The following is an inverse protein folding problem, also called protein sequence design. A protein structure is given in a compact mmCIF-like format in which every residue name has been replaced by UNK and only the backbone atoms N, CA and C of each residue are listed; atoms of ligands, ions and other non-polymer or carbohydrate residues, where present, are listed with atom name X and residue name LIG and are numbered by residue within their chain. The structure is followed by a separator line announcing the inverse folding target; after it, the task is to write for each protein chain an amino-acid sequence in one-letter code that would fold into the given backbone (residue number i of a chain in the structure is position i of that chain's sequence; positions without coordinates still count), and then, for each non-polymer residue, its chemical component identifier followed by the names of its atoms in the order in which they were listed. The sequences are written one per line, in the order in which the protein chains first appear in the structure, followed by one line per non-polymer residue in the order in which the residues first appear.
data_IF_881514705537
#
_entry.id   IF_881514705537
#
_cell.length_a   1.000
_cell.length_b   1.000
_cell.length_c   1.000
_cell.angle_alpha   90.00
_cell.angle_beta   90.00
_cell.angle_gamma   90.00
#
_symmetry.space_group_name_H-M   'P 1'
#
loop_
_entity.id
_entity.type
_entity.pdbx_description
1 polymer ?
#
# COMPACT_ATOMS: atom_id res chain seq x y z
N UNK A 1 15.21 11.57 -22.25
CA UNK A 1 14.74 11.09 -21.13
C UNK A 1 13.05 11.01 -21.03
N UNK A 2 12.54 12.28 -21.16
CA UNK A 2 10.69 11.95 -21.10
C UNK A 2 10.14 10.88 -21.82
N UNK A 3 10.32 10.48 -23.09
CA UNK A 3 9.54 8.93 -23.75
C UNK A 3 10.18 7.85 -22.57
N UNK A 4 11.55 7.16 -22.05
CA UNK A 4 12.10 6.36 -21.20
C UNK A 4 11.21 6.25 -20.19
N UNK A 5 11.03 7.31 -19.57
CA UNK A 5 10.19 7.53 -17.73
C UNK A 5 8.78 6.97 -18.48
N UNK A 6 8.13 7.65 -19.37
CA UNK A 6 6.44 7.33 -19.67
C UNK A 6 6.62 5.91 -20.27
N UNK A 7 7.89 5.60 -21.11
CA UNK A 7 7.63 4.04 -21.03
C UNK A 7 8.08 3.04 -20.13
N UNK A 8 8.67 3.27 -19.07
CA UNK A 8 8.90 2.71 -17.72
C UNK A 8 7.31 2.47 -16.89
N UNK A 9 6.75 3.19 -17.15
CA UNK A 9 5.96 3.98 -15.97
C UNK A 9 4.55 3.22 -16.87
N UNK A 10 4.34 3.56 -17.67
CA UNK A 10 3.48 2.90 -18.54
C UNK A 10 3.58 0.86 -18.52
N UNK A 11 4.68 0.77 -18.89
CA UNK A 11 5.39 -0.85 -18.35
C UNK A 11 5.00 -1.16 -16.80
N UNK A 12 5.40 -0.47 -15.95
CA UNK A 12 4.92 -0.64 -14.68
C UNK A 12 3.64 -0.85 -14.43
N UNK A 13 2.76 -0.24 -15.01
CA UNK A 13 0.98 0.22 -14.88
C UNK A 13 0.69 -1.44 -15.55
N UNK A 14 1.27 -1.77 -16.39
CA UNK A 14 0.22 -3.11 -17.39
C UNK A 14 1.52 -4.59 -17.07
N UNK A 15 2.71 -4.36 -16.26
CA UNK A 15 3.09 -5.63 -16.04
C UNK A 15 3.72 -5.77 -14.42
N UNK A 16 2.59 -6.26 -13.70
CA UNK A 16 2.44 -6.28 -12.65
C UNK A 16 3.41 -7.20 -11.60
N UNK A 17 4.04 -8.24 -12.92
CA UNK A 17 4.67 -9.24 -11.87
C UNK A 17 6.30 -8.77 -11.96
N UNK A 18 7.19 -8.37 -13.56
CA UNK A 18 8.20 -7.62 -13.26
C UNK A 18 8.57 -6.69 -12.27
N UNK A 19 9.63 -7.04 -11.77
CA UNK A 19 10.03 -5.69 -11.25
C UNK A 19 10.73 -4.08 -11.49
N UNK A 20 10.31 -2.98 -11.22
CA UNK A 20 10.26 -1.75 -11.61
C UNK A 20 11.81 -1.70 -12.11
N UNK A 21 12.94 -2.45 -11.55
CA UNK A 21 14.82 -2.62 -11.98
C UNK A 21 14.80 -3.16 -12.86
N UNK A 22 14.25 -4.43 -13.46
CA UNK A 22 14.39 -5.56 -14.00
C UNK A 22 13.93 -4.76 -15.51
N UNK A 23 12.33 -4.04 -15.57
CA UNK A 23 11.47 -3.18 -16.61
C UNK A 23 12.46 -1.65 -17.03
N UNK A 24 13.13 -1.08 -15.65
CA UNK A 24 14.06 0.66 -16.24
C UNK A 24 15.50 0.08 -17.02
N UNK A 25 16.12 -1.53 -16.24
CA UNK A 25 17.31 -2.06 -17.30
C UNK A 25 17.03 -2.37 -18.54
N UNK A 26 16.20 -3.12 -18.53
CA UNK A 26 15.38 -3.92 -20.33
C UNK A 26 15.44 -1.71 -21.14
N UNK A 27 14.58 -1.16 -20.85
CA UNK A 27 14.64 0.67 -21.56
C UNK A 27 15.82 0.72 -21.44
N UNK A 28 16.60 1.00 -20.63
CA UNK A 28 17.39 1.73 -20.86
C UNK A 28 18.84 0.72 -21.70
N UNK A 29 18.64 -0.62 -21.58
CA UNK A 29 19.42 -1.52 -22.61
C UNK A 29 19.27 -1.17 -24.15
N UNK A 30 17.32 -0.79 -24.70
CA UNK A 30 17.22 -0.60 -25.83
C UNK A 30 17.74 0.91 -25.99
N UNK A 31 17.78 1.81 -25.35
CA UNK A 31 18.15 3.49 -25.47
C UNK A 31 19.40 3.22 -25.58
N UNK A 32 20.72 2.59 -25.08
CA UNK A 32 22.18 2.48 -25.36
C UNK A 32 22.48 3.51 -23.76
N UNK A 33 21.93 3.51 -23.32
CA UNK A 33 22.07 4.16 -21.60
C UNK A 33 23.14 3.97 -20.97
N UNK A 34 23.73 4.41 -19.95
CA UNK A 34 24.39 3.88 -18.87
C UNK A 34 23.83 3.65 -17.60
N UNK A 35 24.63 2.96 -16.44
CA UNK A 35 24.37 2.89 -15.56
C UNK A 35 23.97 4.00 -14.46
N UNK A 36 24.08 5.24 -13.84
CA UNK A 36 24.05 6.48 -13.46
C UNK A 36 22.76 6.74 -13.52
N UNK A 37 22.38 6.52 -15.33
CA UNK A 37 21.13 6.91 -15.79
C UNK A 37 19.81 5.54 -15.01
N UNK A 38 20.34 4.19 -14.66
CA UNK A 38 19.30 3.64 -14.07
C UNK A 38 19.13 3.68 -12.92
N UNK A 39 19.95 4.68 -11.49
CA UNK A 39 19.49 4.62 -10.35
C UNK A 39 18.56 6.21 -10.43
N UNK A 40 18.74 7.13 -11.38
CA UNK A 40 18.00 8.02 -11.05
C UNK A 40 16.51 7.84 -11.88
N UNK A 41 16.46 7.06 -13.03
CA UNK A 41 15.42 6.58 -13.89
C UNK A 41 14.29 5.43 -12.79
N UNK A 42 15.05 4.47 -12.08
CA UNK A 42 14.79 4.12 -11.83
C UNK A 42 13.72 4.31 -9.99
N UNK A 43 14.30 5.30 -9.38
CA UNK A 43 14.24 6.18 -8.30
C UNK A 43 13.11 6.93 -8.68
N UNK A 44 13.29 7.82 -9.71
CA UNK A 44 11.77 8.52 -9.80
C UNK A 44 10.70 8.14 -10.29
N UNK A 45 10.83 6.68 -11.01
CA UNK A 45 9.74 6.15 -11.07
C UNK A 45 9.17 5.65 -10.24
N UNK A 46 9.67 4.84 -9.57
CA UNK A 46 9.55 4.53 -8.22
C UNK A 46 8.46 5.12 -7.27
N UNK A 47 9.07 6.60 -7.25
CA UNK A 47 8.73 7.58 -6.55
C UNK A 47 7.22 7.75 -6.94
N UNK A 48 7.16 7.90 -8.57
CA UNK A 48 5.70 8.72 -9.15
C UNK A 48 5.08 7.64 -9.32
N UNK A 49 5.04 6.25 -9.12
CA UNK A 49 3.99 4.90 -9.08
C UNK A 49 3.50 4.82 -7.67
N UNK A 50 4.56 5.00 -6.16
CA UNK A 50 4.19 5.16 -5.39
C UNK A 50 2.64 6.44 -5.00
N UNK A 51 3.43 7.66 -5.69
CA UNK A 51 2.58 8.76 -5.20
C UNK A 51 1.64 9.00 -5.66
N UNK A 52 1.34 8.06 -6.85
CA UNK A 52 -0.11 8.23 -8.01
C UNK A 52 -0.70 7.30 -7.03
N UNK A 53 -0.35 5.99 -6.79
CA UNK A 53 -1.35 5.13 -6.10
C UNK A 53 -2.06 5.43 -4.83
N UNK A 54 -0.82 6.04 -3.93
CA UNK A 54 -1.84 7.13 -2.99
C UNK A 54 -2.18 7.83 -2.98
N UNK A 55 -2.20 8.86 -3.94
CA UNK A 55 -3.00 9.51 -4.36
C UNK A 55 -4.70 9.16 -4.84
N UNK A 56 -4.51 7.91 -5.54
CA UNK A 56 -5.70 7.43 -6.15
C UNK A 56 -6.46 6.72 -4.90
N UNK A 57 -5.75 6.02 -4.30
CA UNK A 57 -6.41 5.07 -2.98
C UNK A 57 -7.18 6.47 -1.71
N UNK A 58 -6.41 7.92 -1.64
CA UNK A 58 -6.64 8.88 -0.27
C UNK A 58 -8.26 9.53 -1.50
N UNK A 59 -8.04 9.66 -2.70
CA UNK A 59 -9.43 10.04 -3.33
C UNK A 59 -10.75 9.29 -3.36
N UNK A 60 -10.12 7.58 -3.54
CA UNK A 60 -11.65 7.07 -3.71
C UNK A 60 -11.84 6.94 -2.04
N UNK A 61 -11.36 7.51 -0.99
CA UNK A 61 -11.92 7.57 0.42
C UNK A 61 -12.06 8.70 0.85
N UNK A 62 -13.08 9.93 -0.22
CA UNK A 62 -13.22 11.31 0.42
C UNK A 62 -14.73 11.56 1.59
N UNK A 63 -15.41 10.04 1.72
CA UNK A 63 -16.37 10.13 2.54
C UNK A 63 -15.61 9.79 3.48
N UNK A 64 -14.52 9.28 3.80
CA UNK A 64 -13.93 8.88 5.30
C UNK A 64 -12.66 9.85 5.41
N UNK A 65 -13.09 9.95 7.05
CA UNK A 65 -11.88 11.21 7.80
C UNK A 65 -10.70 9.90 7.35
N UNK A 66 -9.80 10.90 7.05
CA UNK A 66 -8.20 9.80 6.95
C UNK A 66 -7.53 10.89 7.58
N UNK A 67 -6.34 10.18 8.80
CA UNK A 67 -5.40 10.47 9.43
C UNK A 67 -4.23 9.81 8.92
N UNK A 68 -2.79 11.02 8.62
CA UNK A 68 -1.92 10.88 8.09
C UNK A 68 -0.70 11.12 9.02
N UNK A 69 -0.16 10.35 9.33
CA UNK A 69 0.98 10.76 10.36
C UNK A 69 2.19 10.75 9.54
N UNK A 70 3.09 11.89 9.59
CA UNK A 70 4.47 11.21 8.33
C UNK A 70 4.98 12.77 8.13
N UNK A 71 6.23 13.08 7.53
CA UNK A 71 6.83 14.10 6.59
C UNK A 71 6.86 13.75 5.17
N UNK A 72 6.76 14.47 4.00
CA UNK A 72 6.86 14.20 2.96
C UNK A 72 6.83 15.49 1.92
N UNK A 73 7.21 15.77 0.84
CA UNK A 73 6.92 16.41 -0.08
C UNK A 73 5.81 15.97 -0.98
N UNK A 74 5.73 14.69 -0.94
CA UNK A 74 4.39 14.22 -1.25
C UNK A 74 3.37 14.32 -0.96
N UNK A 75 2.95 14.90 0.60
CA UNK A 75 1.90 15.75 1.20
C UNK A 75 1.20 16.58 0.67
N UNK A 76 1.87 17.28 0.09
CA UNK A 76 1.31 18.70 -0.59
C UNK A 76 0.74 18.21 -1.93
N UNK A 77 0.53 17.10 -2.22
CA UNK A 77 -0.29 16.75 -3.44
C UNK A 77 -1.79 16.34 -2.73
N UNK A 78 -1.86 15.83 -1.78
CA UNK A 78 -2.97 15.83 -0.25
C UNK A 78 -3.58 17.24 -0.13
N UNK A 79 -2.84 18.02 0.08
CA UNK A 79 -4.05 19.69 0.66
C UNK A 79 -5.24 19.89 -0.07
N UNK A 80 -5.44 19.32 -1.23
CA UNK A 80 -6.72 20.13 -1.68
C UNK A 80 -8.12 18.71 -1.27
N UNK A 81 -7.37 17.69 -0.73
CA UNK A 81 -8.48 16.98 0.07
C UNK A 81 -9.06 17.18 1.16
N UNK A 82 -10.40 17.59 1.48
CA UNK A 82 -10.57 18.28 2.67
C UNK A 82 -11.32 16.89 4.12
N UNK A 83 -10.81 15.71 3.58
CA UNK A 83 -10.98 14.88 4.39
C UNK A 83 -10.01 13.96 5.05
N UNK A 84 -8.70 14.85 5.00
CA UNK A 84 -7.48 14.48 5.10
C UNK A 84 -7.14 14.96 6.15
N UNK A 85 -6.03 14.70 7.58
CA UNK A 85 -5.79 15.10 8.47
C UNK A 85 -4.06 14.31 8.66
N UNK A 86 -3.65 15.99 8.29
CA UNK A 86 -1.74 15.54 8.03
C UNK A 86 -1.86 15.84 9.44
N UNK A 87 -0.63 14.74 10.57
CA UNK A 87 -0.07 15.16 11.67
C UNK A 87 1.35 15.33 11.58
N UNK A 88 1.97 15.22 12.17
CA UNK A 88 3.57 15.73 12.55
C UNK A 88 3.57 13.80 12.64
N UNK A 89 5.23 13.79 12.27
CA UNK A 89 5.62 12.40 12.29
C UNK A 89 5.63 12.24 13.79
N UNK A 90 5.38 10.62 14.23
CA UNK A 90 5.24 10.20 15.19
C UNK A 90 6.45 9.18 16.02
N UNK A 91 6.85 9.28 16.87
CA UNK A 91 7.95 7.60 17.26
C UNK A 91 7.27 6.64 17.09
N UNK A 92 7.77 5.47 16.63
CA UNK A 92 7.24 4.58 16.30
C UNK A 92 6.26 3.89 17.47
N UNK A 93 6.98 3.79 18.42
CA UNK A 93 5.93 3.49 19.59
C UNK A 93 4.54 4.04 19.80
N UNK A 94 4.64 5.49 19.13
CA UNK A 94 3.12 5.67 19.48
C UNK A 94 2.57 5.43 18.17
N UNK A 95 3.06 5.20 16.90
CA UNK A 95 2.16 4.90 15.82
C UNK A 95 1.92 3.72 15.95
N UNK A 96 2.51 2.68 16.84
CA UNK A 96 1.86 1.52 17.15
C UNK A 96 -0.07 1.39 18.07
N UNK A 97 0.40 2.73 18.85
CA UNK A 97 -0.75 2.99 19.85
C UNK A 97 -1.83 3.23 18.89
N UNK A 98 -1.47 4.34 18.02
CA UNK A 98 -2.78 5.10 16.75
C UNK A 98 -3.04 3.93 16.14
N UNK A 99 -2.09 2.82 15.57
CA UNK A 99 -2.31 2.03 15.07
C UNK A 99 -3.37 0.78 15.73
N UNK A 100 -3.08 0.63 16.93
CA UNK A 100 -4.05 -0.12 17.74
C UNK A 100 -5.44 0.65 18.22
N UNK A 101 -5.15 1.73 17.88
CA UNK A 101 -6.86 3.06 17.89
C UNK A 101 -7.72 3.14 16.58
N UNK A 102 -6.81 2.85 15.86
CA UNK A 102 -7.05 2.67 14.14
C UNK A 102 -8.07 1.65 13.68
N UNK A 103 -9.71 2.06 13.50
CA UNK A 103 -10.11 0.61 12.67
C UNK A 103 -9.48 0.27 11.73
N UNK A 104 -9.09 0.85 10.59
CA UNK A 104 -8.48 0.66 9.78
C UNK A 104 -7.06 1.17 9.22
N UNK A 105 -6.18 0.23 8.57
CA UNK A 105 -4.48 0.71 8.06
C UNK A 105 -4.72 1.00 6.76
N UNK A 106 -4.50 1.65 6.61
CA UNK A 106 -4.13 1.92 4.60
C UNK A 106 -2.69 1.36 4.68
N UNK A 107 -2.38 1.07 3.45
CA UNK A 107 -1.84 0.30 3.04
C UNK A 107 -1.31 0.67 1.30
N UNK A 108 -0.11 1.03 0.97
CA UNK A 108 -0.67 1.34 -0.88
C UNK A 108 1.53 0.45 -1.07
N UNK A 109 1.53 0.03 -1.70
CA UNK A 109 2.87 -0.96 -2.47
C UNK A 109 3.03 -1.12 -4.06
N UNK A 110 2.27 -0.62 -4.44
CA UNK A 110 2.23 -0.70 -5.72
C UNK A 110 3.52 -1.77 -6.64
N UNK A 111 4.59 -1.22 -6.10
CA UNK A 111 5.93 -1.79 -6.63
C UNK A 111 6.12 -3.43 -5.82
N UNK A 112 5.54 -3.66 -4.70
CA UNK A 112 6.06 -4.75 -4.01
C UNK A 112 5.51 -6.01 -4.72
N UNK A 113 5.46 -6.56 -6.20
CA UNK A 113 5.03 -7.34 -6.87
C UNK A 113 4.58 -8.60 -6.51
N UNK A 114 5.78 -9.36 -5.31
CA UNK A 114 5.54 -10.56 -5.14
C UNK A 114 6.31 -10.18 -3.06
N UNK A 115 5.43 -9.55 -2.26
CA UNK A 115 5.95 -9.76 -1.31
C UNK A 115 4.36 -8.11 -0.57
N UNK A 116 4.99 -8.14 1.31
CA UNK A 116 4.16 -7.00 1.70
C UNK A 116 4.87 -6.01 2.65
N UNK A 117 4.56 -5.04 3.13
CA UNK A 117 5.40 -4.28 3.55
C UNK A 117 5.23 -4.35 5.18
N UNK A 118 5.79 -4.41 6.19
CA UNK A 118 5.36 -4.92 7.39
C UNK A 118 4.26 -4.36 8.40
N UNK A 119 4.15 -3.12 7.99
CA UNK A 119 2.73 -2.35 7.80
C UNK A 119 1.44 -3.24 7.58
N UNK A 120 1.26 -4.16 6.81
CA UNK A 120 0.60 -5.02 7.14
C UNK A 120 0.09 -5.82 7.91
N UNK A 121 1.30 -6.50 8.28
CA UNK A 121 1.15 -7.64 9.42
C UNK A 121 1.14 -7.11 10.94
N UNK A 122 1.67 -5.51 11.05
CA UNK A 122 1.22 -4.90 12.00
C UNK A 122 0.23 -4.33 12.40
N UNK A 123 -0.77 -3.80 11.46
CA UNK A 123 -2.09 -3.56 11.78
C UNK A 123 -2.63 -4.93 12.10
N UNK A 124 -2.68 -5.75 11.40
CA UNK A 124 -3.32 -7.18 11.23
C UNK A 124 -3.08 -7.57 12.97
N UNK A 125 -1.56 -7.57 13.11
CA UNK A 125 -1.21 -7.63 14.97
C UNK A 125 -2.18 -6.71 16.00
N UNK A 126 -1.96 -5.88 15.59
CA UNK A 126 -2.59 -4.68 16.57
C UNK A 126 -4.17 -4.74 16.58
N UNK A 127 -4.75 -5.54 15.71
CA UNK A 127 -6.64 -6.04 15.66
C UNK A 127 -7.44 -4.83 14.94
N UNK A 128 -6.38 -4.37 13.88
CA UNK A 128 -6.69 -3.23 13.28
C UNK A 128 -7.11 -4.16 11.70
N UNK A 129 -7.71 -3.79 10.89
CA UNK A 129 -8.12 -4.30 9.70
C UNK A 129 -7.23 -3.57 8.86
N UNK A 130 -6.18 -4.60 7.88
CA UNK A 130 -5.02 -4.38 6.77
C UNK A 130 -6.24 -4.28 5.40
N UNK A 131 -6.04 -2.67 5.32
CA UNK A 131 -6.65 -2.47 3.75
C UNK A 131 -5.47 -2.44 2.65
N UNK A 132 -5.13 -2.85 1.87
CA UNK A 132 -4.12 -3.08 0.86
C UNK A 132 -4.59 -3.15 -0.56
N UNK A 133 -2.93 -2.81 -1.34
CA UNK A 133 -3.62 -3.31 -2.90
C UNK A 133 -3.11 -4.76 -2.73
N UNK A 134 -3.28 -5.48 -3.60
CA UNK A 134 -3.32 -6.83 -4.19
C UNK A 134 -1.90 -7.16 -4.64
N UNK A 135 -1.89 -8.19 -4.62
CA UNK A 135 -0.22 -9.12 -4.89
C UNK A 135 -0.04 -10.45 -4.43
N UNK A 136 0.38 -11.17 -5.66
CA UNK A 136 0.29 -12.77 -5.41
C UNK A 136 0.83 -13.32 -3.94
N UNK A 137 2.01 -12.31 -3.62
CA UNK A 137 2.61 -12.85 -2.30
C UNK A 137 1.51 -13.13 -0.98
N UNK A 138 0.49 -11.96 -0.66
CA UNK A 138 -0.88 -11.73 0.06
C UNK A 138 -2.20 -12.37 -0.40
N UNK A 139 -2.49 -12.76 -1.93
CA UNK A 139 -3.34 -13.88 -2.18
C UNK A 139 -3.08 -15.18 -1.61
N UNK A 140 -1.61 -15.43 -1.76
CA UNK A 140 -0.81 -16.61 -1.05
C UNK A 140 -1.55 -16.57 0.26
N UNK A 141 -1.10 -15.80 1.41
CA UNK A 141 -0.87 -15.76 2.68
C UNK A 141 -2.42 -15.83 3.08
N UNK A 142 -3.27 -14.89 2.50
CA UNK A 142 -4.47 -14.09 3.24
C UNK A 142 -5.41 -14.66 2.40
N UNK A 143 -6.79 -14.49 2.70
CA UNK A 143 -7.90 -14.46 2.31
C UNK A 143 -8.52 -13.19 2.06
N UNK A 144 -9.00 -12.46 1.24
CA UNK A 144 -9.63 -10.82 0.88
C UNK A 144 -11.16 -11.50 1.82
N UNK A 145 -11.47 -10.66 2.64
CA UNK A 145 -12.59 -10.01 3.36
C UNK A 145 -12.64 -11.25 4.81
N UNK A 146 -11.35 -12.28 4.86
CA UNK A 146 -11.54 -12.82 6.13
C UNK A 146 -10.31 -12.58 6.99
N UNK A 147 -9.56 -12.04 6.50
CA UNK A 147 -8.10 -11.63 7.23
C UNK A 147 -7.80 -10.49 7.07
N UNK A 148 -7.78 -9.60 5.96
CA UNK A 148 -7.43 -8.45 5.16
C UNK A 148 -8.65 -7.89 4.40
N UNK A 149 -8.32 -6.55 4.06
CA UNK A 149 -9.16 -6.03 2.66
C UNK A 149 -8.21 -5.56 1.80
N UNK A 150 -8.06 -6.45 0.83
CA UNK A 150 -7.41 -6.48 -0.61
C UNK A 150 -8.23 -5.47 -1.79
N UNK A 151 -7.46 -4.45 -2.40
CA UNK A 151 -8.23 -3.73 -3.86
C UNK A 151 -7.17 -3.61 -4.28
N UNK A 152 -7.76 -3.52 -5.77
CA UNK A 152 -7.42 -3.41 -6.83
C UNK A 152 -6.96 -2.00 -7.30
N UNK A 153 -5.38 -1.89 -7.27
CA UNK A 153 -4.84 -0.46 -7.73
C UNK A 153 -5.85 -0.15 -8.73
N UNK A 154 -6.16 -0.76 -9.84
CA UNK A 154 -6.85 -0.16 -11.20
C UNK A 154 -8.20 -0.33 -10.98
N UNK A 155 -9.04 -0.55 -9.57
CA UNK A 155 -10.12 -0.07 -9.72
C UNK A 155 -10.82 -0.63 -7.87
N UNK A 156 -10.73 1.15 -7.45
CA UNK A 156 -11.16 1.53 -6.43
C UNK A 156 -12.66 1.39 -5.91
N UNK A 157 -13.35 1.39 -7.34
CA UNK A 157 -14.94 1.81 -6.95
C UNK A 157 -15.50 1.13 -6.11
N UNK A 158 -15.42 -0.14 -5.45
CA UNK A 158 -16.27 -1.06 -4.70
C UNK A 158 -15.35 -0.28 -3.39
N UNK A 159 -14.16 -0.09 -3.20
CA UNK A 159 -13.06 0.18 -2.33
C UNK A 159 -14.27 0.92 -1.04
N UNK A 160 -14.89 1.93 -1.22
CA UNK A 160 -15.37 2.69 -0.07
C UNK A 160 -16.54 2.11 0.38
N UNK A 161 -17.26 1.48 0.11
CA UNK A 161 -18.71 0.44 0.19
C UNK A 161 -18.04 -1.08 0.79
N UNK A 162 -17.08 -1.27 0.44
CA UNK A 162 -16.45 -2.72 1.39
C UNK A 162 -15.99 -1.99 2.51
N UNK A 163 -15.33 -0.80 3.19
CA UNK A 163 -14.65 -0.42 4.11
C UNK A 163 -15.99 -0.47 4.90
N UNK A 164 -17.25 0.44 4.56
CA UNK A 164 -18.50 0.84 5.18
C UNK A 164 -18.71 -0.09 5.75
N UNK A 165 -18.96 -1.19 5.08
CA UNK A 165 -19.87 -2.35 5.15
C UNK A 165 -19.50 -2.61 6.47
N UNK A 166 -17.92 -3.08 6.95
CA UNK A 166 -16.96 -3.40 7.26
C UNK A 166 -17.55 -2.88 9.01
N UNK A 167 -16.96 -1.27 8.83
CA UNK A 167 -16.99 -0.39 9.66
C UNK A 167 -18.55 -0.11 10.44
N UNK A 168 -19.64 -0.22 9.70
CA UNK A 168 -20.95 -0.35 10.24
C UNK A 168 -21.54 -1.95 10.79
N UNK A 169 -20.69 -2.91 10.86
CA UNK A 169 -20.92 -4.60 10.71
C UNK A 169 -20.17 -4.67 12.11
N UNK A 170 -20.20 -4.37 13.27
CA UNK A 170 -19.11 -5.03 14.37
C UNK A 170 -18.87 -6.61 14.64
N UNK A 171 -20.27 -7.35 14.71
CA UNK A 171 -19.48 -8.87 14.16
C UNK A 171 -18.64 -9.28 13.34
N UNK A 172 -18.75 -8.44 12.00
CA UNK A 172 -18.24 -9.20 10.68
C UNK A 172 -16.37 -8.27 11.08
N UNK A 173 -16.46 -6.77 11.43
CA UNK A 173 -15.29 -6.51 12.17
C UNK A 173 -14.33 -7.17 13.00
N UNK A 174 -15.05 -7.97 13.92
CA UNK A 174 -14.43 -8.71 14.97
C UNK A 174 -13.97 -10.18 14.48
N UNK A 175 -14.76 -10.64 13.96
CA UNK A 175 -14.79 -11.73 13.22
C UNK A 175 -13.41 -11.49 12.29
N UNK A 176 -13.22 -10.88 10.93
CA UNK A 176 -11.84 -10.69 10.31
C UNK A 176 -10.86 -10.24 11.27
N UNK A 177 -10.83 -9.61 12.09
CA UNK A 177 -9.39 -8.66 12.90
C UNK A 177 -9.16 -10.03 14.01
N UNK A 178 -10.00 -10.81 14.30
CA UNK A 178 -9.87 -12.09 15.42
C UNK A 178 -8.86 -13.36 14.31
N UNK A 179 -9.30 -13.32 13.19
CA UNK A 179 -8.78 -13.99 12.38
C UNK A 179 -7.13 -13.90 12.17
N UNK A 180 -7.48 -12.49 11.09
CA UNK A 180 -6.22 -11.39 11.27
C UNK A 180 -4.72 -11.76 12.39
N UNK A 181 -5.45 -11.82 13.87
CA UNK A 181 -4.65 -11.79 14.80
C UNK A 181 -4.18 -13.63 14.75
N UNK A 182 -4.80 -13.99 14.67
CA UNK A 182 -4.42 -15.60 14.32
C UNK A 182 -2.96 -16.33 13.69
N UNK A 183 -3.85 -15.64 12.54
CA UNK A 183 -3.04 -16.24 11.49
C UNK A 183 -1.36 -15.31 11.50
N UNK A 184 -1.46 -13.95 11.98
CA UNK A 184 -0.15 -13.34 12.19
C UNK A 184 0.60 -13.83 13.13
N UNK A 185 -0.30 -14.40 14.33
CA UNK A 185 0.71 -15.29 15.75
C UNK A 185 1.18 -16.68 15.03
N UNK A 186 1.02 -17.50 14.09
CA UNK A 186 0.73 -18.74 13.96
C UNK A 186 1.79 -18.88 12.68
N UNK A 187 1.93 -18.05 11.71
CA UNK A 187 2.85 -18.02 10.49
C UNK A 187 3.24 -16.83 10.13
N UNK A 188 3.64 -15.63 11.06
CA UNK A 188 3.84 -14.15 10.56
C UNK A 188 5.03 -13.35 12.00
N UNK A 189 4.79 -14.37 12.81
CA UNK A 189 6.11 -13.66 13.84
C UNK A 189 7.65 -14.08 13.03
N UNK A 190 8.30 -13.25 14.22
CA UNK A 190 9.97 -13.81 13.63
C UNK A 190 10.56 -15.00 14.21
N UNK A 191 9.74 -15.88 15.11
CA UNK A 191 9.97 -17.33 15.09
C UNK A 191 10.10 -18.39 13.51
N UNK A 192 8.68 -17.51 12.95
CA UNK A 192 8.36 -18.73 11.71
C UNK A 192 9.43 -17.78 10.76
N UNK A 193 9.67 -16.92 10.46
CA UNK A 193 10.27 -16.08 9.47
C UNK A 193 11.91 -15.58 9.31
N UNK A 194 12.64 -15.79 10.17
CA UNK A 194 13.05 -15.26 10.38
C UNK A 194 14.31 -17.07 10.47
#
# INVERSE_FOLDING_TARGET
MGRIFDTVLDRCRTDRTTSIGTLVQEELKNDKLDDPTYITLWYVADLTLRAEGRLNLLRSLKDFRVDIFGKGSDLKLFDALPNLHIHDPVPFQEALTIMRQSKVILNSSPQFRSGAHERIFTAMAVGSIAVTDTNPYLTSCFTDNDDLLLYDPDDLTSLPDRIHSLLTNQDAYNILTTSAQKKIAAAHTWDHRA
#
